data_IF_085635854316
#
_entry.id   IF_085635854316
#
_cell.length_a   1.000
_cell.length_b   1.000
_cell.length_c   1.000
_cell.angle_alpha   90.00
_cell.angle_beta   90.00
_cell.angle_gamma   90.00
#
_symmetry.space_group_name_H-M   'P 1'
#
loop_
_entity.id
_entity.type
_entity.pdbx_description
1 polymer ?
#
# COMPACT_ATOMS: atom_id res chain seq x y z
N UNK A 1 2.89 -11.58 -7.31
CA UNK A 1 3.43 -10.85 -6.64
C UNK A 1 2.89 -10.86 -5.47
N UNK A 2 4.00 -10.96 -4.07
CA UNK A 2 3.42 -10.30 -2.96
C UNK A 2 4.48 -9.83 -2.42
N UNK A 3 4.38 -8.96 -1.81
CA UNK A 3 5.08 -7.74 -1.35
C UNK A 3 4.54 -7.19 0.28
N UNK A 4 5.68 -7.32 1.59
CA UNK A 4 5.70 -7.31 2.58
C UNK A 4 5.79 -5.84 2.83
N UNK A 5 4.52 -5.15 3.58
CA UNK A 5 4.83 -3.88 3.41
C UNK A 5 5.17 -3.72 4.83
N UNK A 6 5.66 -4.67 5.69
CA UNK A 6 6.71 -4.74 7.12
C UNK A 6 7.95 -4.09 6.45
N UNK A 7 8.59 -4.01 5.04
CA UNK A 7 9.64 -3.78 4.68
C UNK A 7 9.79 -2.30 4.94
N UNK A 8 9.01 -1.26 4.71
CA UNK A 8 9.03 -0.19 4.44
C UNK A 8 8.99 0.17 6.45
N UNK A 9 8.55 -0.55 6.93
CA UNK A 9 8.28 -0.49 8.44
C UNK A 9 6.82 -0.89 9.33
N UNK A 10 6.86 -0.54 10.25
CA UNK A 10 5.78 -1.49 10.92
C UNK A 10 4.83 -0.46 11.39
N UNK A 11 5.00 1.16 11.50
CA UNK A 11 4.79 2.59 11.99
C UNK A 11 4.82 3.02 10.86
N UNK A 12 3.55 3.32 10.12
CA UNK A 12 3.25 4.01 8.84
C UNK A 12 2.26 5.11 8.84
N UNK A 13 2.96 6.15 9.27
CA UNK A 13 1.97 6.98 9.90
C UNK A 13 2.41 8.70 8.98
N UNK A 14 3.20 9.07 8.19
CA UNK A 14 4.02 9.90 7.51
C UNK A 14 3.52 10.02 6.04
N UNK A 15 2.81 10.65 5.22
CA UNK A 15 2.54 11.16 3.97
C UNK A 15 3.62 10.96 3.25
N UNK A 16 5.14 11.90 3.28
CA UNK A 16 6.12 11.38 2.52
C UNK A 16 6.59 10.59 2.58
N UNK A 17 6.71 10.08 3.52
CA UNK A 17 7.06 7.89 4.05
C UNK A 17 6.43 6.84 3.08
N UNK A 18 5.63 7.38 3.28
CA UNK A 18 4.11 6.55 1.90
C UNK A 18 4.85 6.86 0.61
N UNK A 19 4.77 8.17 0.11
CA UNK A 19 5.51 8.78 -1.75
C UNK A 19 7.09 7.44 -1.41
N UNK A 20 7.84 7.58 -0.45
CA UNK A 20 9.29 6.99 -0.59
C UNK A 20 9.08 5.64 -0.75
N UNK A 21 8.68 5.15 0.36
CA UNK A 21 7.81 3.40 0.06
C UNK A 21 7.01 2.89 -1.12
N UNK A 22 6.32 3.89 -1.70
CA UNK A 22 5.87 3.84 -3.11
C UNK A 22 7.02 3.17 -3.80
N UNK A 23 8.34 4.70 -4.39
CA UNK A 23 9.12 4.82 -5.08
C UNK A 23 9.96 3.58 -4.92
N UNK A 24 10.55 3.55 -4.32
CA UNK A 24 11.30 2.08 -3.49
C UNK A 24 10.88 0.64 -4.20
N UNK A 25 9.08 0.91 -3.81
CA UNK A 25 8.62 -0.77 -4.59
C UNK A 25 8.66 -0.62 -6.08
N UNK A 26 8.16 0.70 -6.69
CA UNK A 26 8.40 0.59 -7.78
C UNK A 26 10.32 0.72 -8.79
N UNK A 27 11.12 0.95 -8.11
CA UNK A 27 11.96 1.05 -8.77
C UNK A 27 13.09 -0.48 -8.47
N UNK A 28 12.44 -1.27 -7.67
CA UNK A 28 13.60 -2.53 -6.73
C UNK A 28 12.45 -3.65 -6.97
N UNK A 29 11.30 -3.71 -6.45
CA UNK A 29 10.24 -4.51 -6.32
C UNK A 29 10.22 -4.74 -7.58
N UNK A 30 8.78 -3.83 -8.27
CA UNK A 30 7.71 -4.09 -9.47
C UNK A 30 8.12 -3.99 -10.54
N UNK A 31 9.59 -3.44 -10.94
CA UNK A 31 9.79 -3.13 -12.31
C UNK A 31 9.94 -4.59 -13.33
N UNK A 32 10.35 -6.00 -12.62
CA UNK A 32 10.52 -7.16 -13.45
C UNK A 32 9.54 -8.05 -13.37
N UNK A 33 8.14 -7.21 -13.12
CA UNK A 33 6.75 -7.87 -12.62
C UNK A 33 5.96 -7.18 -14.07
N UNK A 34 5.66 -8.39 -14.75
CA UNK A 34 5.53 -8.06 -16.60
C UNK A 34 3.90 -7.38 -15.71
N UNK A 35 2.69 -8.05 -16.25
CA UNK A 35 0.89 -7.94 -15.74
C UNK A 35 0.56 -8.96 -14.61
N UNK A 36 1.55 -9.46 -14.24
CA UNK A 36 0.83 -9.89 -12.69
C UNK A 36 0.28 -8.84 -11.81
N UNK A 37 -0.88 -9.73 -10.95
CA UNK A 37 -1.15 -8.91 -9.68
C UNK A 37 -0.43 -9.10 -8.89
N UNK A 38 -0.37 -7.91 -8.09
CA UNK A 38 0.93 -7.15 -6.67
C UNK A 38 0.01 -7.36 -5.82
N UNK A 39 0.42 -8.45 -4.70
CA UNK A 39 -0.32 -8.61 -3.20
C UNK A 39 0.61 -7.78 -2.28
N UNK A 40 -0.47 -6.60 -1.51
CA UNK A 40 0.11 -5.95 -1.02
C UNK A 40 -0.14 -6.23 0.60
N UNK A 41 0.70 -6.66 1.03
CA UNK A 41 0.48 -7.71 2.81
C UNK A 41 0.97 -6.51 3.80
N UNK A 42 -0.18 -6.53 4.67
CA UNK A 42 -0.10 -5.57 5.52
C UNK A 42 -0.30 -6.18 7.18
N UNK A 43 -0.40 -7.68 6.98
CA UNK A 43 -0.55 -8.24 8.41
C UNK A 43 0.30 -8.15 9.23
N UNK A 44 1.77 -7.68 9.16
CA UNK A 44 2.93 -7.69 9.92
C UNK A 44 2.81 -5.89 10.18
N UNK A 45 1.64 -5.59 10.13
CA UNK A 45 1.92 -3.41 10.34
C UNK A 45 1.45 -3.24 11.44
N UNK A 46 1.89 -2.79 12.43
CA UNK A 46 1.44 -2.13 13.54
C UNK A 46 -0.02 -1.07 13.66
N UNK A 47 0.91 -0.10 13.35
CA UNK A 47 0.12 0.80 12.67
C UNK A 47 0.11 1.50 11.03
N UNK A 48 -1.27 1.90 10.87
CA UNK A 48 -1.21 2.89 9.47
C UNK A 48 -2.31 3.88 9.26
N UNK A 49 -2.15 4.94 8.44
CA UNK A 49 -2.71 6.24 9.04
C UNK A 49 -3.27 6.24 7.32
N UNK A 50 -4.71 6.52 7.22
CA UNK A 50 -5.17 7.29 5.95
C UNK A 50 -4.23 7.89 4.54
N UNK A 51 -3.66 8.89 5.14
CA UNK A 51 -2.74 9.36 4.52
C UNK A 51 -1.32 8.76 4.15
N UNK A 52 -0.46 7.91 4.50
CA UNK A 52 0.24 7.05 4.33
C UNK A 52 -0.28 6.40 3.47
N UNK A 53 -1.07 5.61 3.44
CA UNK A 53 -2.37 4.80 2.44
C UNK A 53 -2.62 5.50 1.15
N UNK A 54 -3.13 6.39 1.37
CA UNK A 54 -3.48 7.37 0.28
C UNK A 54 -2.11 7.67 -0.31
N UNK A 55 -1.26 8.08 -0.11
CA UNK A 55 -0.22 8.76 -1.02
C UNK A 55 1.09 7.25 -1.62
N UNK A 56 0.65 6.43 -0.58
CA UNK A 56 1.51 5.09 -1.00
C UNK A 56 0.52 4.61 -2.73
N UNK A 57 -0.09 5.02 -2.63
CA UNK A 57 -1.39 3.85 -3.31
C UNK A 57 -1.70 5.08 -4.74
N UNK A 58 -1.34 5.97 -4.48
CA UNK A 58 -1.76 7.18 -5.59
C UNK A 58 -0.46 7.60 -6.01
N UNK A 59 1.04 7.04 -5.76
CA UNK A 59 1.96 7.08 -6.05
C UNK A 59 2.26 5.55 -6.99
N UNK A 60 2.02 4.49 -6.82
CA UNK A 60 1.98 3.16 -7.24
C UNK A 60 1.16 3.28 -8.11
N UNK A 61 0.00 3.88 -8.55
CA UNK A 61 -0.94 4.38 -9.79
C UNK A 61 -0.40 4.90 -10.97
N UNK A 62 0.57 5.73 -10.04
CA UNK A 62 0.91 6.81 -11.56
C UNK A 62 1.78 6.06 -12.28
N UNK A 63 1.62 4.72 -12.12
CA UNK A 63 2.72 3.47 -13.09
C UNK A 63 2.00 1.96 -13.20
N UNK A 64 1.17 1.76 -12.55
CA UNK A 64 0.32 0.37 -12.07
C UNK A 64 -0.96 0.70 -12.25
N UNK A 65 -1.59 0.16 -12.94
CA UNK A 65 -2.99 0.13 -13.18
C UNK A 65 -3.95 -0.50 -11.75
N UNK A 66 -4.61 0.35 -11.15
CA UNK A 66 -5.67 0.14 -9.82
C UNK A 66 -6.07 -1.37 -10.16
N UNK A 67 -6.64 -2.22 -10.82
CA UNK A 67 -6.90 -3.54 -11.09
C UNK A 67 -5.68 -4.23 -10.31
N UNK A 68 -4.82 -3.93 -10.62
CA UNK A 68 -3.24 -4.97 -10.82
C UNK A 68 -3.00 -5.22 -9.39
N UNK A 69 -3.52 -4.20 -8.06
CA UNK A 69 -3.39 -4.03 -6.46
C UNK A 69 -4.59 -4.46 -5.82
N UNK A 70 -3.94 -5.47 -4.93
CA UNK A 70 -4.75 -6.41 -4.15
C UNK A 70 -4.12 -6.06 -2.90
N UNK A 71 -4.92 -5.72 -2.25
CA UNK A 71 -4.53 -5.36 -0.50
C UNK A 71 -4.85 -7.19 0.50
N UNK A 72 -3.97 -6.89 1.04
CA UNK A 72 -3.80 -8.23 2.34
C UNK A 72 -4.06 -7.40 3.71
N UNK A 73 -5.04 -7.05 4.29
CA UNK A 73 -5.14 -6.42 5.27
C UNK A 73 -4.44 -7.11 6.66
N UNK A 74 -4.46 -8.65 6.92
CA UNK A 74 -4.10 -9.06 8.02
C UNK A 74 -5.87 -8.92 9.19
N UNK A 75 -5.19 -8.76 10.63
CA UNK A 75 -5.84 -8.71 11.51
C UNK A 75 -5.91 -7.46 12.39
N UNK A 76 -5.23 -6.40 12.24
CA UNK A 76 -4.94 -5.55 12.83
C UNK A 76 -5.82 -4.22 12.49
N UNK A 77 -6.40 -3.88 13.79
CA UNK A 77 -7.51 -2.72 13.74
C UNK A 77 -7.43 -1.21 12.63
N UNK A 78 -5.94 -1.13 13.22
CA UNK A 78 -5.61 0.45 12.60
C UNK A 78 -5.61 -0.35 11.05
N UNK A 79 -5.11 -0.85 10.88
CA UNK A 79 -5.07 -1.11 8.77
C UNK A 79 -6.06 -1.66 8.84
N UNK A 80 -7.63 -2.12 9.07
CA UNK A 80 -8.71 -2.44 8.60
C UNK A 80 -9.09 -1.12 8.54
N UNK A 81 -9.41 -0.25 9.69
CA UNK A 81 -9.93 1.30 9.69
C UNK A 81 -9.38 2.18 8.69
N UNK A 82 -8.58 2.34 8.33
CA UNK A 82 -7.32 2.79 7.18
C UNK A 82 -7.91 2.47 6.18
N UNK A 83 -8.49 0.99 6.46
CA UNK A 83 -8.97 0.74 4.56
C UNK A 83 -10.38 0.80 4.20
N UNK A 84 -10.80 1.13 5.24
CA UNK A 84 -12.63 0.73 5.49
C UNK A 84 -12.53 2.88 5.01
N UNK A 85 -11.91 3.69 5.83
CA UNK A 85 -11.51 5.07 5.24
C UNK A 85 -11.36 5.27 3.60
N UNK A 86 -10.07 4.25 3.34
CA UNK A 86 -9.93 4.98 1.74
C UNK A 86 -11.31 4.73 1.22
N UNK A 87 -11.65 3.92 1.01
CA UNK A 87 -12.29 2.92 0.41
C UNK A 87 -14.05 4.15 0.52
N UNK A 88 -14.38 4.11 1.36
CA UNK A 88 -15.27 5.29 1.55
C UNK A 88 -15.26 6.45 0.73
N UNK A 89 -14.11 6.85 0.82
CA UNK A 89 -13.30 8.38 0.30
C UNK A 89 -13.51 7.92 -1.68
N UNK A 90 -13.39 6.80 -1.69
CA UNK A 90 -13.29 6.48 -3.31
C UNK A 90 -14.66 5.93 -3.94
N UNK A 91 -15.58 5.84 -3.25
CA UNK A 91 -16.59 5.28 -3.62
C UNK A 91 -17.67 6.43 -4.36
N UNK A 92 -17.67 6.31 -5.84
CA UNK A 92 -18.73 7.72 -6.47
C UNK A 92 -19.95 7.97 -5.75
#
# INVERSE_FOLDING_TARGET
MKIDIKKFGTVLISRPAGREAALVALAYTIPNVGTETIELDFSDVDVLTPSWMDEFLQTLTQQIPMERLKVIEGQNASVKMTMKTIRELTTP
#
